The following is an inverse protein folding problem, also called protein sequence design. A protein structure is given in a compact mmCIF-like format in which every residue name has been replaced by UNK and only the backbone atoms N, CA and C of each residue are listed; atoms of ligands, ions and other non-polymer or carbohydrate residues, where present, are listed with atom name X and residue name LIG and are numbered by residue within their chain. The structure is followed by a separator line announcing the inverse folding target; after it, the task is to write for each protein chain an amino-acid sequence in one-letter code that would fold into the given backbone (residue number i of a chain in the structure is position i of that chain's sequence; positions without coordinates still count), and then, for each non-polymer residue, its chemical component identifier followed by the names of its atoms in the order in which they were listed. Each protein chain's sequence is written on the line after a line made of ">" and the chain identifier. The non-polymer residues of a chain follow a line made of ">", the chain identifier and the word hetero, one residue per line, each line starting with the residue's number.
data_IF_382584607280
#
_entry.id   IF_382584607280
#
_cell.length_a   1.000
_cell.length_b   1.000
_cell.length_c   1.000
_cell.angle_alpha   90.00
_cell.angle_beta   90.00
_cell.angle_gamma   90.00
#
_symmetry.space_group_name_H-M   'P 1'
#
loop_
_entity.id
_entity.type
_entity.pdbx_description
1 polymer ?
#
# COMPACT_ATOMS: atom_id res chain seq x y z
N UNK A 1 3.35 -8.74 -13.52
CA UNK A 1 3.82 -8.41 -12.33
C UNK A 1 3.20 -8.31 -11.04
N UNK A 2 3.16 -8.87 -9.90
CA UNK A 2 2.69 -8.32 -8.57
C UNK A 2 3.08 -7.69 -7.48
N UNK A 3 2.00 -6.48 -7.03
CA UNK A 3 2.21 -5.49 -6.15
C UNK A 3 1.51 -5.69 -5.73
N UNK A 4 2.10 -5.25 -4.61
CA UNK A 4 1.07 -5.22 -3.38
C UNK A 4 0.83 -3.64 -2.85
N UNK A 5 0.03 -3.07 -2.77
CA UNK A 5 -0.43 -1.69 -2.51
C UNK A 5 -1.27 -2.04 -0.82
N UNK A 6 -0.70 -0.89 0.13
CA UNK A 6 -0.85 -1.12 1.30
C UNK A 6 -1.61 0.58 1.63
N UNK A 7 -2.88 1.18 2.04
CA UNK A 7 -3.16 1.99 1.99
C UNK A 7 -3.71 2.70 3.31
N UNK A 8 -3.04 3.52 3.75
CA UNK A 8 -3.04 4.73 5.58
C UNK A 8 -4.31 5.42 4.91
N UNK A 9 -5.16 5.77 5.92
CA UNK A 9 -6.19 6.60 6.09
C UNK A 9 -5.98 7.78 7.09
N UNK A 10 -5.80 9.06 6.74
CA UNK A 10 -6.14 10.19 7.99
C UNK A 10 -7.44 10.26 8.41
N UNK A 11 -7.42 9.99 9.59
CA UNK A 11 -9.10 10.12 9.95
C UNK A 11 -9.07 11.75 10.15
N UNK A 12 -8.55 12.35 10.14
CA UNK A 12 -8.88 14.08 10.39
C UNK A 12 -8.86 14.79 9.22
N UNK A 13 -8.22 14.57 8.43
CA UNK A 13 -7.80 15.31 7.20
C UNK A 13 -8.59 14.31 5.65
N UNK A 14 -9.34 13.31 6.19
CA UNK A 14 -9.48 12.28 4.68
C UNK A 14 -8.25 11.98 3.59
N UNK A 15 -7.07 12.71 3.87
CA UNK A 15 -5.94 12.53 3.16
C UNK A 15 -5.50 10.79 3.56
N UNK A 16 -5.24 9.95 2.37
CA UNK A 16 -4.23 8.76 2.33
C UNK A 16 -3.14 9.00 1.34
N UNK A 17 -2.64 8.11 2.43
CA UNK A 17 -1.23 7.65 2.04
C UNK A 17 -0.68 6.20 1.55
N UNK A 18 -0.01 6.20 0.47
CA UNK A 18 -0.20 4.55 0.00
C UNK A 18 1.56 3.80 0.05
N UNK A 19 1.30 3.24 0.14
CA UNK A 19 2.83 2.34 -0.17
C UNK A 19 2.86 1.33 -0.73
N UNK A 20 3.68 1.73 -1.83
CA UNK A 20 3.54 0.03 -2.93
C UNK A 20 4.66 -0.66 -3.07
N UNK A 21 4.93 -2.24 -2.56
CA UNK A 21 5.57 -3.26 -2.88
C UNK A 21 5.75 -3.67 -3.97
N UNK A 22 6.80 -3.60 -4.69
CA UNK A 22 6.93 -4.40 -6.20
C UNK A 22 7.10 -5.89 -5.61
N UNK A 23 6.87 -6.97 -6.25
CA UNK A 23 7.14 -8.64 -6.09
C UNK A 23 7.00 -8.53 -4.76
N UNK A 24 5.88 -8.75 -3.73
CA UNK A 24 5.65 -9.17 -2.84
C UNK A 24 5.91 -10.44 -2.33
N UNK A 25 6.49 -11.06 -1.61
CA UNK A 25 6.36 -12.45 -1.08
C UNK A 25 5.03 -13.01 -0.90
N UNK A 26 5.01 -14.58 -0.94
CA UNK A 26 4.13 -14.92 -1.15
C UNK A 26 4.18 -16.17 0.12
N UNK A 27 3.08 -16.37 0.27
CA UNK A 27 1.93 -16.11 0.50
C UNK A 27 1.75 -15.04 1.46
N UNK A 28 0.56 -14.16 0.91
CA UNK A 28 0.25 -13.36 1.59
C UNK A 28 -1.16 -13.11 2.92
N UNK A 29 -0.54 -12.96 3.75
CA UNK A 29 -1.15 -13.62 5.18
C UNK A 29 -1.78 -11.63 5.51
N UNK A 30 -2.95 -11.98 5.67
CA UNK A 30 -3.79 -10.31 5.98
C UNK A 30 -3.73 -10.42 7.87
N UNK A 31 -3.12 -11.58 8.59
CA UNK A 31 -2.93 -11.19 10.01
C UNK A 31 -1.67 -10.68 10.18
N UNK A 32 -0.63 -11.30 9.27
CA UNK A 32 0.18 -10.84 9.18
C UNK A 32 0.99 -9.31 8.74
N UNK A 33 -0.16 -8.50 7.55
CA UNK A 33 -0.10 -7.42 7.26
C UNK A 33 -0.80 -6.26 8.17
N UNK A 34 -1.68 -6.60 9.04
CA UNK A 34 -2.26 -5.79 9.99
C UNK A 34 -0.92 -5.19 11.16
N UNK A 35 -0.19 -6.62 11.44
CA UNK A 35 0.44 -6.37 12.25
C UNK A 35 1.84 -5.29 11.93
N UNK A 36 2.23 -5.80 10.58
CA UNK A 36 3.74 -5.13 9.72
C UNK A 36 2.96 -3.97 9.79
N UNK A 37 1.45 -3.43 9.15
CA UNK A 37 1.11 -1.85 8.70
C UNK A 37 1.32 -1.35 10.16
N UNK A 38 0.89 -1.70 11.44
CA UNK A 38 0.52 -1.44 12.69
C UNK A 38 2.44 -0.57 13.02
N UNK A 39 3.16 -1.88 12.63
CA UNK A 39 4.71 -1.64 13.07
C UNK A 39 5.45 -0.36 11.92
N UNK A 40 4.89 -0.35 10.59
CA UNK A 40 4.86 0.72 10.10
C UNK A 40 4.41 2.33 10.70
N UNK A 41 3.52 2.31 10.98
CA UNK A 41 3.25 3.29 12.21
C UNK A 41 4.06 3.92 13.20
N UNK A 42 4.53 2.50 14.19
CA UNK A 42 5.27 2.77 15.23
C UNK A 42 6.46 3.60 15.16
N UNK A 43 6.96 2.48 13.76
CA UNK A 43 8.55 3.13 13.44
C UNK A 43 8.24 4.29 12.91
N UNK A 44 7.22 5.03 12.79
CA UNK A 44 7.27 6.60 12.25
C UNK A 44 7.38 6.51 10.59
N UNK A 45 7.35 5.67 9.99
CA UNK A 45 7.43 5.41 8.70
C UNK A 45 6.06 6.06 8.31
N UNK A 46 4.61 6.02 8.79
CA UNK A 46 3.39 6.60 8.57
C UNK A 46 3.25 7.81 9.59
N UNK A 47 3.09 8.76 9.22
CA UNK A 47 2.91 9.94 9.87
C UNK A 47 1.55 9.75 11.52
N UNK A 48 1.57 10.36 12.51
CA UNK A 48 0.99 9.87 13.40
C UNK A 48 -0.58 10.42 12.91
N UNK A 49 -1.65 9.69 13.22
CA UNK A 49 -3.04 10.37 12.49
C UNK A 49 -3.60 9.36 11.36
N UNK A 50 -3.06 9.16 10.64
CA UNK A 50 -2.81 7.98 10.03
C UNK A 50 -3.00 6.58 10.21
N UNK A 51 -4.45 5.87 9.74
CA UNK A 51 -4.59 4.35 10.09
C UNK A 51 -4.29 3.68 9.35
N UNK A 52 -4.71 2.37 8.97
CA UNK A 52 -4.28 1.29 8.11
C UNK A 52 -5.95 1.34 7.37
N UNK A 53 -5.96 0.98 6.38
CA UNK A 53 -7.21 1.18 5.84
C UNK A 53 -7.44 -0.30 5.23
N UNK A 54 -6.70 -0.50 3.84
CA UNK A 54 -6.60 -1.25 2.98
C UNK A 54 -5.52 -2.03 3.04
N UNK A 55 -5.22 -2.85 2.36
CA UNK A 55 -4.36 -3.77 1.60
C UNK A 55 -4.57 -4.47 0.11
N UNK A 56 -4.44 -4.15 -0.68
CA UNK A 56 -4.66 -4.65 -2.43
C UNK A 56 -3.47 -4.96 -2.66
N UNK A 57 -3.61 -6.51 -3.76
CA UNK A 57 -2.93 -6.94 -4.50
C UNK A 57 -3.04 -6.93 -5.72
N UNK A 58 -2.09 -6.49 -6.08
CA UNK A 58 -2.67 -6.06 -7.87
C UNK A 58 -1.99 -6.94 -8.63
N UNK A 59 -2.30 -7.76 -9.76
CA UNK A 59 -1.72 -8.66 -10.56
C UNK A 59 -2.02 -8.06 -12.36
N UNK A 60 -0.66 -7.07 -12.39
CA UNK A 60 -0.73 -6.55 -13.76
C UNK A 60 0.25 -7.92 -14.81
N UNK A 61 -1.28 -8.28 -15.69
CA UNK A 61 -0.58 -8.92 -16.74
C UNK A 61 -0.70 -8.09 -18.06
N UNK A 62 -0.95 -7.21 -18.37
CA UNK A 62 -0.97 -6.16 -19.17
C UNK A 62 -0.21 -4.50 -18.74
N UNK A 63 0.66 -4.09 -19.74
CA UNK A 63 1.16 -2.82 -19.64
C UNK A 63 0.86 -2.16 -21.04
N UNK A 64 0.23 -1.11 -20.60
CA UNK A 64 -0.20 -0.06 -21.86
C UNK A 64 0.65 0.91 -21.83
N UNK A 65 1.65 1.56 -22.82
CA UNK A 65 2.15 2.55 -22.61
C UNK A 65 1.34 3.60 -23.26
N UNK A 66 0.98 4.82 -22.78
CA UNK A 66 0.25 6.01 -23.66
C UNK A 66 1.95 7.09 -23.63
N UNK A 67 1.94 7.32 -25.36
CA UNK A 67 3.03 8.21 -25.70
C UNK A 67 2.07 9.68 -25.34
N UNK A 68 2.20 10.77 -24.27
CA UNK A 68 1.12 12.15 -24.56
C UNK A 68 1.77 12.97 -24.72
N UNK A 69 3.61 12.99 -25.18
CA UNK A 69 4.23 14.35 -25.95
C UNK A 69 4.66 14.06 -27.32
N UNK A 70 4.08 14.52 -28.47
CA UNK A 70 4.43 14.79 -29.52
C UNK A 70 5.34 15.84 -29.89
#
# INVERSE_FOLDING_TARGET
>A
MKRLSLVFRNQTEGSSLRINLNDPVDPIDSAALQSDAQLLIDNGLIPAGYVFDEAKVIETNTNVLLDLIQ
#
